data_IF_930128029436
#
_entry.id   IF_930128029436
#
_cell.length_a   1.000
_cell.length_b   1.000
_cell.length_c   1.000
_cell.angle_alpha   90.00
_cell.angle_beta   90.00
_cell.angle_gamma   90.00
#
_symmetry.space_group_name_H-M   'P 1'
#
loop_
_entity.id
_entity.type
_entity.pdbx_description
1 polymer ?
#
# COMPACT_ATOMS: atom_id res chain seq x y z
N UNK A 1 -23.97 -13.60 43.35
CA UNK A 1 -23.40 -14.67 43.08
C UNK A 1 -24.35 -16.16 43.44
N UNK A 2 -24.18 -16.55 42.37
CA UNK A 2 -24.93 -18.24 42.31
C UNK A 2 -24.47 -18.74 41.32
N UNK A 3 -24.33 -19.56 41.88
CA UNK A 3 -22.95 -20.80 41.13
C UNK A 3 -24.22 -22.36 41.09
N UNK A 4 -24.31 -22.29 39.78
CA UNK A 4 -24.90 -24.00 39.38
C UNK A 4 -24.03 -24.67 38.46
N UNK A 5 -23.61 -25.78 39.89
CA UNK A 5 -22.72 -27.23 39.01
C UNK A 5 -23.78 -27.86 37.85
N UNK A 6 -22.70 -28.91 37.10
CA UNK A 6 -23.65 -30.20 36.85
C UNK A 6 -23.19 -30.22 35.47
N UNK A 7 -22.64 -31.40 34.76
CA UNK A 7 -21.84 -32.04 35.43
C UNK A 7 -21.29 -33.33 34.72
N UNK A 8 -19.99 -33.69 34.24
CA UNK A 8 -19.77 -34.43 32.88
C UNK A 8 -20.79 -35.88 33.18
N UNK A 9 -20.58 -36.36 31.94
CA UNK A 9 -21.05 -37.58 31.96
C UNK A 9 -20.82 -38.11 30.27
N UNK A 10 -20.36 -39.26 30.31
CA UNK A 10 -19.50 -39.97 29.35
C UNK A 10 -20.09 -41.25 28.78
N UNK A 11 -20.02 -41.22 27.37
CA UNK A 11 -20.05 -42.79 26.51
C UNK A 11 -21.65 -42.69 26.20
N UNK A 12 -21.42 -43.60 24.70
CA UNK A 12 -21.96 -44.58 24.07
C UNK A 12 -23.55 -44.83 23.62
N UNK A 13 -23.58 -44.60 22.30
CA UNK A 13 -23.95 -45.68 21.53
C UNK A 13 -25.64 -45.16 20.92
N UNK A 14 -25.57 -44.66 20.01
CA UNK A 14 -26.52 -45.55 18.38
C UNK A 14 -28.51 -45.14 18.50
N UNK A 15 -28.84 -44.03 17.94
CA UNK A 15 -29.51 -44.92 16.44
C UNK A 15 -30.16 -43.58 15.60
N UNK A 16 -30.52 -43.44 14.43
CA UNK A 16 -30.95 -42.46 13.39
C UNK A 16 -31.68 -41.85 13.59
N UNK A 17 -31.71 -40.50 12.60
CA UNK A 17 -32.50 -40.06 11.22
C UNK A 17 -31.98 -38.94 10.60
N UNK A 18 -31.86 -39.31 9.47
CA UNK A 18 -31.66 -38.87 8.00
C UNK A 18 -32.29 -37.37 7.98
N UNK A 19 -32.07 -36.35 7.42
CA UNK A 19 -31.93 -35.52 6.95
C UNK A 19 -30.89 -34.33 5.82
N UNK A 20 -31.21 -34.84 4.43
CA UNK A 20 -30.27 -34.86 3.43
C UNK A 20 -29.64 -33.29 3.38
N UNK A 21 -28.51 -33.21 3.29
CA UNK A 21 -27.78 -32.09 2.54
C UNK A 21 -27.28 -32.43 1.05
N UNK A 22 -27.43 -31.41 0.22
CA UNK A 22 -27.22 -31.57 -1.01
C UNK A 22 -26.01 -32.40 -1.58
N UNK A 23 -26.03 -33.56 -2.32
CA UNK A 23 -24.29 -33.53 -2.95
C UNK A 23 -23.83 -33.02 -3.88
N UNK A 24 -22.80 -32.50 -3.67
CA UNK A 24 -21.91 -31.95 -4.93
C UNK A 24 -20.97 -32.68 -5.15
N UNK A 25 -21.50 -32.92 -6.60
CA UNK A 25 -20.75 -34.15 -7.40
C UNK A 25 -19.18 -34.42 -7.13
N UNK A 26 -18.34 -35.64 -6.99
CA UNK A 26 -17.17 -35.48 -6.99
C UNK A 26 -16.68 -36.46 -8.64
N UNK A 27 -16.71 -35.45 -9.33
CA UNK A 27 -15.72 -35.86 -10.44
C UNK A 27 -14.37 -35.85 -10.36
N UNK A 28 -13.56 -36.97 -10.06
CA UNK A 28 -12.24 -37.13 -9.80
C UNK A 28 -11.36 -36.90 -10.66
N UNK A 29 -10.30 -36.17 -10.22
CA UNK A 29 -8.82 -35.71 -11.15
C UNK A 29 -8.06 -35.69 -10.31
N UNK A 30 -6.92 -36.43 -10.42
CA UNK A 30 -6.30 -36.21 -9.38
C UNK A 30 -5.07 -34.96 -9.86
N UNK A 31 -4.51 -34.08 -8.83
CA UNK A 31 -4.04 -32.76 -8.97
C UNK A 31 -3.65 -31.58 -8.33
N UNK A 32 -2.43 -31.78 -8.04
CA UNK A 32 -1.44 -31.20 -7.60
C UNK A 32 -2.15 -30.89 -5.86
N UNK A 33 -0.89 -30.33 -5.05
CA UNK A 33 -1.20 -29.27 -3.64
C UNK A 33 -1.73 -28.47 -3.83
N UNK A 34 -3.35 -28.20 -3.72
CA UNK A 34 -4.14 -27.11 -3.45
C UNK A 34 -2.92 -26.44 -2.68
N UNK A 35 -2.25 -25.36 -2.97
CA UNK A 35 -1.81 -23.92 -2.31
C UNK A 35 -2.86 -23.22 -2.06
N UNK A 36 -3.25 -23.29 -0.44
CA UNK A 36 -4.92 -21.90 -0.95
C UNK A 36 -4.51 -20.65 -1.56
N UNK A 37 -6.04 -20.43 -2.04
CA UNK A 37 -6.05 -18.77 -2.97
C UNK A 37 -5.26 -17.82 -2.19
N UNK A 38 -4.37 -17.34 -2.67
CA UNK A 38 -3.92 -15.91 -2.17
C UNK A 38 -5.35 -15.10 -1.36
N UNK A 39 -4.90 -14.84 -0.56
CA UNK A 39 -6.11 -13.47 0.15
C UNK A 39 -6.26 -12.49 -0.65
N UNK A 40 -7.32 -12.21 -0.83
CA UNK A 40 -7.72 -10.97 -1.18
C UNK A 40 -7.25 -9.67 -1.17
N UNK A 41 -7.05 -8.81 -1.92
CA UNK A 41 -6.30 -7.59 -1.68
C UNK A 41 -6.77 -6.74 -1.13
N UNK A 42 -7.94 -6.75 -0.92
CA UNK A 42 -9.24 -6.51 -0.14
C UNK A 42 -9.40 -6.49 1.38
N UNK A 43 -8.89 -7.47 1.51
CA UNK A 43 -8.88 -7.98 2.74
C UNK A 43 -8.29 -7.28 4.05
N UNK A 44 -6.80 -6.77 3.67
CA UNK A 44 -5.70 -6.13 4.00
C UNK A 44 -6.66 -4.44 4.32
N UNK A 45 -7.32 -3.98 3.71
CA UNK A 45 -8.25 -2.53 3.85
C UNK A 45 -8.71 -2.46 4.98
N UNK A 46 -9.23 -3.82 5.54
CA UNK A 46 -10.24 -3.30 6.93
C UNK A 46 -8.82 -3.46 8.17
N UNK A 47 -8.28 -3.82 8.36
CA UNK A 47 -7.33 -3.90 8.91
C UNK A 47 -5.78 -2.87 9.27
N UNK A 48 -5.79 -1.81 7.68
CA UNK A 48 -4.86 -0.78 7.25
C UNK A 48 -5.41 0.26 8.73
N UNK A 49 -6.17 0.63 9.10
CA UNK A 49 -6.20 1.76 10.24
C UNK A 49 -6.40 1.17 11.59
N UNK A 50 -4.93 1.72 12.11
CA UNK A 50 -5.58 1.85 13.55
C UNK A 50 -6.52 2.11 14.65
N UNK A 51 -7.14 1.28 14.95
CA UNK A 51 -8.13 1.91 16.15
C UNK A 51 -7.02 2.65 17.34
N UNK A 52 -7.91 4.09 17.42
CA UNK A 52 -7.37 5.04 18.14
C UNK A 52 -7.45 4.70 19.84
N UNK A 53 -6.88 4.93 20.38
CA UNK A 53 -6.68 4.60 21.94
C UNK A 53 -6.56 6.06 22.31
N UNK A 54 -6.82 7.13 21.45
CA UNK A 54 -7.06 8.53 22.15
C UNK A 54 -7.26 9.83 21.15
N UNK A 55 -7.90 10.85 21.71
CA UNK A 55 -8.45 11.80 20.89
C UNK A 55 -7.28 12.85 20.49
N UNK A 56 -6.83 13.32 21.73
CA UNK A 56 -5.02 13.73 21.56
C UNK A 56 -3.95 13.08 20.68
N UNK A 57 -3.21 14.03 20.09
CA UNK A 57 -1.58 13.58 19.45
C UNK A 57 -0.60 13.45 20.35
N UNK A 58 -0.25 13.03 20.67
CA UNK A 58 0.73 13.06 21.74
C UNK A 58 2.13 11.86 20.49
N UNK A 59 3.16 12.82 19.98
CA UNK A 59 3.96 12.57 19.38
C UNK A 59 4.71 11.57 19.74
N UNK A 60 4.98 11.13 21.40
CA UNK A 60 5.45 10.12 21.58
C UNK A 60 4.90 8.98 21.80
N UNK A 61 3.93 8.55 21.31
CA UNK A 61 3.35 7.50 21.34
C UNK A 61 3.29 6.64 20.01
N UNK A 62 3.81 7.78 19.01
CA UNK A 62 3.95 7.70 17.71
C UNK A 62 4.86 7.75 17.00
N UNK A 63 6.37 7.29 18.14
CA UNK A 63 7.70 7.57 17.46
C UNK A 63 8.42 9.16 17.08
N UNK A 64 7.51 10.08 17.50
CA UNK A 64 7.82 11.19 17.03
C UNK A 64 6.92 11.92 16.27
N UNK A 65 5.83 11.43 15.66
CA UNK A 65 5.08 11.55 14.31
C UNK A 65 4.01 12.95 14.74
N UNK A 66 4.31 13.76 14.34
CA UNK A 66 2.85 15.16 14.10
C UNK A 66 2.35 15.00 12.96
N UNK A 67 0.85 14.87 13.62
CA UNK A 67 0.00 14.93 12.20
C UNK A 67 0.14 15.94 11.57
N UNK A 68 0.08 16.31 10.12
CA UNK A 68 0.10 17.13 9.41
C UNK A 68 -1.07 17.77 8.98
N UNK A 69 -2.47 16.78 9.39
CA UNK A 69 -3.41 17.83 9.47
C UNK A 69 -4.00 17.03 10.89
N UNK A 70 -4.57 17.95 11.52
CA UNK A 70 -5.10 18.12 12.74
C UNK A 70 -6.62 17.70 12.93
N UNK A 71 -7.34 16.84 13.63
CA UNK A 71 -8.20 16.39 13.36
C UNK A 71 -9.41 17.68 13.49
N UNK A 72 -10.04 17.82 12.86
CA UNK A 72 -11.42 18.81 12.69
C UNK A 72 -12.38 18.16 12.87
N UNK A 73 -13.55 18.10 13.59
CA UNK A 73 -14.73 17.26 12.87
C UNK A 73 -14.90 17.85 11.87
N UNK A 74 -15.63 17.01 10.92
CA UNK A 74 -15.89 17.67 9.61
C UNK A 74 -14.70 17.57 8.33
N UNK A 75 -13.68 17.37 8.85
CA UNK A 75 -12.66 17.33 8.17
C UNK A 75 -11.94 15.87 7.86
N UNK A 76 -11.96 14.87 6.86
CA UNK A 76 -11.78 13.96 6.61
C UNK A 76 -9.95 13.49 5.95
N UNK A 77 -9.15 13.23 6.43
CA UNK A 77 -8.10 13.32 6.19
C UNK A 77 -7.87 12.14 5.05
N UNK A 78 -7.23 12.71 3.76
CA UNK A 78 -7.66 11.89 2.43
C UNK A 78 -6.08 11.73 2.02
N UNK A 79 -6.00 10.33 1.38
CA UNK A 79 -4.59 10.35 0.38
C UNK A 79 -5.36 8.96 -0.89
N UNK A 80 -4.46 9.39 -1.71
CA UNK A 80 -4.37 8.19 -2.73
C UNK A 80 -3.05 7.87 -3.17
N UNK A 81 -3.33 6.88 -3.37
CA UNK A 81 -1.48 5.78 -3.72
C UNK A 81 -1.87 4.35 -4.19
N UNK A 82 -0.80 3.72 -4.11
CA UNK A 82 -0.70 2.42 -5.02
C UNK A 82 -0.04 1.56 -3.58
N UNK A 83 -0.66 0.11 -3.63
CA UNK A 83 0.00 -0.53 -2.48
C UNK A 83 0.29 -1.63 -3.32
N UNK A 84 2.19 -1.57 -2.75
CA UNK A 84 2.87 -3.55 -2.91
C UNK A 84 3.12 -3.98 -1.88
N UNK A 85 2.40 -4.79 -1.78
CA UNK A 85 3.32 -6.42 -0.67
C UNK A 85 4.48 -6.59 -1.38
N UNK A 86 5.72 -6.94 -1.00
CA UNK A 86 6.43 -7.13 -1.25
C UNK A 86 6.70 -9.08 -1.08
N UNK A 87 7.09 -10.03 -1.36
CA UNK A 87 7.34 -11.05 -0.82
C UNK A 87 8.71 -11.56 -0.07
N UNK A 88 8.06 -12.42 0.76
CA UNK A 88 9.08 -12.42 1.79
C UNK A 88 10.26 -12.44 1.40
N UNK A 89 10.71 -13.23 0.52
CA UNK A 89 12.49 -12.95 -0.34
C UNK A 89 12.46 -11.40 -0.60
N UNK A 90 11.62 -10.42 -0.95
CA UNK A 90 11.98 -9.44 -1.76
C UNK A 90 12.05 -8.64 0.00
N UNK A 91 11.48 -8.88 1.23
CA UNK A 91 11.41 -8.06 2.22
C UNK A 91 12.64 -8.50 3.16
N UNK A 92 13.44 -9.88 3.29
CA UNK A 92 13.97 -10.15 3.21
C UNK A 92 15.52 -9.26 2.47
N UNK A 93 15.44 -8.88 1.33
CA UNK A 93 16.79 -8.37 0.96
C UNK A 93 16.47 -7.03 1.47
N UNK A 94 15.26 -6.51 1.37
CA UNK A 94 15.26 -4.78 1.56
C UNK A 94 15.61 -4.70 3.32
N UNK A 95 15.06 -5.79 3.67
CA UNK A 95 15.80 -5.70 5.24
C UNK A 95 17.13 -5.90 5.79
N UNK A 96 17.69 -6.58 4.51
CA UNK A 96 19.24 -6.76 4.96
C UNK A 96 19.62 -5.53 4.48
N UNK A 97 19.36 -5.01 3.35
CA UNK A 97 19.74 -3.33 2.75
C UNK A 97 19.74 -2.23 4.01
N UNK A 98 18.75 -2.22 4.80
CA UNK A 98 18.34 -1.72 5.83
C UNK A 98 19.15 -1.43 7.35
N UNK A 99 19.71 -3.08 7.37
CA UNK A 99 20.94 -3.41 8.53
C UNK A 99 22.10 -3.12 7.92
N UNK A 100 22.39 -3.43 6.71
CA UNK A 100 23.84 -2.89 6.56
C UNK A 100 24.13 -0.99 6.60
N UNK A 101 23.17 -0.74 6.20
CA UNK A 101 23.07 0.94 6.74
C UNK A 101 22.85 0.78 7.79
N UNK A 102 22.78 0.29 8.77
CA UNK A 102 22.33 0.48 10.70
C UNK A 102 23.66 0.04 11.44
N UNK A 103 24.57 -1.01 10.72
CA UNK A 103 25.88 -1.29 11.53
C UNK A 103 26.73 -0.80 11.34
N UNK A 104 27.05 0.37 10.74
CA UNK A 104 28.14 1.26 10.96
C UNK A 104 27.75 2.37 11.41
N UNK A 105 27.34 2.68 12.23
CA UNK A 105 26.89 4.17 13.37
C UNK A 105 26.96 4.12 14.47
N UNK A 106 27.73 4.10 15.13
CA UNK A 106 28.09 4.45 16.68
C UNK A 106 27.68 5.94 17.12
N UNK A 107 26.70 6.73 15.80
CA UNK A 107 26.50 8.30 16.10
C UNK A 107 25.32 8.05 17.01
N UNK A 108 25.63 8.11 17.95
CA UNK A 108 24.19 8.59 18.57
C UNK A 108 22.75 9.12 18.26
N UNK A 109 21.96 8.89 18.04
CA UNK A 109 20.76 9.48 17.13
C UNK A 109 20.02 8.87 15.88
N UNK A 110 20.98 8.23 14.88
CA UNK A 110 20.51 7.52 13.76
C UNK A 110 19.91 6.33 13.67
N UNK A 111 18.83 6.33 14.60
CA UNK A 111 17.81 5.35 14.65
C UNK A 111 17.01 5.19 13.11
N UNK A 112 17.25 4.08 12.37
CA UNK A 112 16.87 3.88 11.14
C UNK A 112 15.78 3.09 11.51
N UNK A 113 14.60 3.77 11.24
CA UNK A 113 13.13 2.81 11.60
C UNK A 113 13.06 2.14 10.03
N UNK A 114 12.65 0.87 9.95
CA UNK A 114 11.90 0.17 9.07
C UNK A 114 10.48 0.41 8.53
N UNK A 115 9.82 0.43 7.66
CA UNK A 115 8.96 0.34 6.84
C UNK A 115 8.33 -1.24 6.64
N UNK A 116 9.22 -2.24 6.48
CA UNK A 116 9.05 -3.55 5.96
C UNK A 116 8.85 -4.62 6.68
N UNK A 117 8.36 -3.94 8.07
CA UNK A 117 7.87 -5.44 9.36
C UNK A 117 6.91 -4.86 10.35
N UNK A 118 5.68 -5.53 10.75
CA UNK A 118 5.91 -5.36 11.99
C UNK A 118 6.44 -5.27 13.51
N UNK A 119 6.01 -4.83 14.57
CA UNK A 119 7.13 -5.28 16.09
C UNK A 119 6.91 -6.65 15.90
N UNK A 120 5.88 -7.67 14.97
CA UNK A 120 6.11 -8.49 15.15
C UNK A 120 6.46 -9.82 14.07
N UNK A 121 7.28 -9.21 13.31
CA UNK A 121 7.66 -9.43 12.23
C UNK A 121 7.23 -9.87 11.32
N UNK A 122 5.86 -9.70 10.86
CA UNK A 122 5.15 -9.67 9.84
C UNK A 122 5.49 -8.67 8.66
N UNK A 123 5.56 -8.72 7.27
CA UNK A 123 5.79 -8.20 6.51
C UNK A 123 4.65 -7.00 6.21
N UNK A 124 5.44 -5.74 5.82
CA UNK A 124 3.86 -4.85 5.40
C UNK A 124 4.29 -4.20 4.33
N UNK A 125 2.76 -3.59 3.62
CA UNK A 125 2.56 -3.17 2.80
C UNK A 125 3.81 -1.61 2.16
N UNK A 126 4.39 -1.57 1.62
CA UNK A 126 4.71 -0.35 0.95
C UNK A 126 3.89 0.56 0.27
N UNK A 127 4.10 1.59 0.17
CA UNK A 127 2.93 2.33 -1.16
C UNK A 127 3.40 3.48 -1.81
N UNK A 128 3.25 3.98 -3.20
CA UNK A 128 3.57 5.30 -4.28
C UNK A 128 2.40 5.99 -3.86
N UNK A 129 2.80 7.26 -3.61
CA UNK A 129 1.97 8.02 -3.42
C UNK A 129 1.72 8.60 -4.77
N UNK A 130 -0.04 8.76 -5.34
CA UNK A 130 -0.93 9.69 -6.13
C UNK A 130 -0.93 10.69 -6.02
N UNK A 131 -1.31 11.09 -4.63
CA UNK A 131 -1.44 12.52 -3.90
C UNK A 131 -0.60 12.60 -2.85
N UNK A 132 -0.59 14.32 -2.70
CA UNK A 132 -0.22 14.83 -1.09
C UNK A 132 -1.70 14.21 -0.26
N UNK A 133 -1.03 14.48 0.72
CA UNK A 133 -2.15 14.42 2.12
C UNK A 133 -2.95 15.49 1.93
N UNK A 134 -4.23 14.99 1.42
CA UNK A 134 -4.97 16.69 1.67
C UNK A 134 -6.14 16.09 2.46
N UNK A 135 -7.59 17.37 2.59
CA UNK A 135 -8.65 16.87 3.97
C UNK A 135 -9.77 17.36 2.94
N UNK A 136 -10.65 16.70 3.05
CA UNK A 136 -12.09 16.77 2.65
C UNK A 136 -13.26 16.96 3.53
N UNK A 137 -13.62 17.62 3.35
CA UNK A 137 -14.91 17.91 3.92
C UNK A 137 -16.12 16.62 3.87
N UNK A 138 -17.18 17.03 5.39
CA UNK A 138 -18.19 16.03 5.10
C UNK A 138 -18.82 15.67 3.65
N UNK A 139 -19.46 17.34 2.95
CA UNK A 139 -19.92 17.38 2.14
C UNK A 139 -19.74 16.98 0.72
N UNK A 140 -18.30 17.01 1.14
CA UNK A 140 -16.76 16.46 -0.16
C UNK A 140 -16.91 14.87 -0.24
N UNK A 141 -16.44 14.46 0.62
CA UNK A 141 -16.00 12.65 0.67
C UNK A 141 -17.28 11.87 -0.21
N UNK A 142 -18.14 11.97 -0.14
CA UNK A 142 -19.08 11.01 -0.74
C UNK A 142 -18.67 11.23 -2.20
N UNK A 143 -19.25 12.51 -2.88
CA UNK A 143 -19.32 12.76 -3.69
C UNK A 143 -17.70 12.71 -4.45
N UNK A 144 -16.32 12.88 -3.60
CA UNK A 144 -15.14 12.32 -3.98
C UNK A 144 -15.20 10.94 -4.31
N UNK A 145 -15.47 10.51 -3.40
CA UNK A 145 -15.50 8.89 -3.80
C UNK A 145 -16.51 8.14 -4.93
N UNK A 146 -17.34 8.64 -4.91
CA UNK A 146 -18.18 8.57 -6.52
C UNK A 146 -17.63 9.02 -7.48
N UNK A 147 -16.53 10.11 -7.48
CA UNK A 147 -16.04 10.52 -8.66
C UNK A 147 -15.37 9.80 -8.79
N UNK A 148 -14.30 9.48 -8.41
CA UNK A 148 -12.77 8.75 -8.40
C UNK A 148 -12.74 8.12 -9.39
N UNK A 149 -13.36 6.69 -9.32
CA UNK A 149 -13.19 5.96 -10.55
C UNK A 149 -13.51 5.99 -11.81
N UNK A 150 -14.57 7.06 -12.11
CA UNK A 150 -14.70 7.42 -13.19
C UNK A 150 -13.56 8.64 -13.98
N UNK A 151 -13.22 9.56 -13.29
CA UNK A 151 -11.86 10.33 -13.80
C UNK A 151 -10.83 9.74 -14.03
N UNK A 152 -10.13 9.01 -13.00
CA UNK A 152 -9.40 7.85 -13.04
C UNK A 152 -9.26 6.94 -14.27
N UNK A 153 -10.50 6.91 -14.69
CA UNK A 153 -10.40 6.10 -15.95
C UNK A 153 -9.85 4.90 -16.50
N UNK A 154 -10.20 4.19 -15.11
CA UNK A 154 -9.40 2.52 -14.48
C UNK A 154 -9.45 1.68 -15.76
N UNK A 155 -10.48 1.95 -16.60
CA UNK A 155 -10.33 0.65 -17.65
C UNK A 155 -9.84 1.33 -19.05
N UNK A 156 -8.93 2.17 -19.05
CA UNK A 156 -7.96 2.98 -19.92
C UNK A 156 -6.57 1.86 -19.61
N UNK A 157 -6.38 1.53 -18.32
CA UNK A 157 -5.38 1.04 -18.45
C UNK A 157 -5.45 -1.14 -18.18
N UNK A 158 -4.34 -1.46 -18.98
CA UNK A 158 -4.31 -2.68 -18.56
C UNK A 158 -3.22 -3.25 -17.22
N UNK A 159 -3.43 -4.04 -16.50
CA UNK A 159 -2.27 -4.08 -15.53
C UNK A 159 -1.06 -4.20 -16.04
N UNK A 160 -0.04 -3.21 -15.11
CA UNK A 160 0.86 -2.56 -15.33
C UNK A 160 2.17 -3.23 -14.24
N UNK A 161 3.50 -3.61 -14.31
CA UNK A 161 4.59 -3.61 -13.18
C UNK A 161 5.42 -2.41 -13.32
N UNK A 162 6.00 -1.75 -12.42
CA UNK A 162 7.00 -1.06 -12.50
C UNK A 162 8.19 -1.50 -11.48
N UNK A 163 9.50 -0.92 -11.71
CA UNK A 163 10.53 -1.57 -11.29
C UNK A 163 11.45 -0.24 -10.36
N UNK A 164 12.04 -0.46 -9.18
CA UNK A 164 12.82 0.36 -8.64
C UNK A 164 13.80 0.19 -9.47
N UNK A 165 14.53 1.82 -9.73
CA UNK A 165 15.84 2.13 -10.62
C UNK A 165 17.44 2.71 -9.52
N UNK A 166 16.43 3.09 -8.61
CA UNK A 166 17.61 3.81 -7.42
C UNK A 166 17.45 4.08 -5.87
N UNK A 167 18.25 3.45 -4.94
CA UNK A 167 18.03 4.03 -3.68
C UNK A 167 18.24 5.55 -3.79
N UNK A 168 17.63 6.07 -2.86
CA UNK A 168 17.66 7.57 -2.30
C UNK A 168 16.96 8.32 -1.27
N UNK A 169 18.22 9.62 -0.76
CA UNK A 169 17.14 10.25 0.76
C UNK A 169 16.32 11.16 0.23
N UNK A 170 14.67 11.13 0.62
CA UNK A 170 14.41 12.31 -0.03
C UNK A 170 13.72 12.97 1.60
N UNK A 171 13.70 13.75 1.84
CA UNK A 171 12.97 14.94 3.23
C UNK A 171 12.16 15.33 2.30
N UNK A 172 10.73 15.01 3.00
CA UNK A 172 9.51 16.16 2.95
C UNK A 172 9.75 17.45 3.71
N UNK A 173 9.16 18.59 3.07
CA UNK A 173 9.05 19.80 3.76
C UNK A 173 8.33 19.71 4.77
N UNK A 174 7.48 19.04 4.48
CA UNK A 174 6.12 19.44 5.19
C UNK A 174 6.71 17.61 6.71
N UNK A 175 8.23 17.65 7.05
CA UNK A 175 8.45 16.39 8.15
C UNK A 175 9.70 16.97 8.33
N UNK A 176 10.59 16.78 9.66
CA UNK A 176 11.43 16.48 10.49
C UNK A 176 12.35 15.47 9.66
N UNK A 177 11.75 14.40 9.29
CA UNK A 177 11.95 12.94 8.63
C UNK A 177 12.69 12.88 7.79
N UNK A 178 13.98 11.97 7.70
CA UNK A 178 14.97 11.91 6.30
C UNK A 178 14.12 10.10 6.04
N UNK A 179 13.65 10.12 4.73
CA UNK A 179 12.80 9.00 4.15
C UNK A 179 13.78 8.35 3.38
N UNK A 180 14.44 6.73 3.83
CA UNK A 180 14.79 5.96 2.67
C UNK A 180 13.88 5.49 1.64
N UNK A 181 13.96 5.71 0.19
CA UNK A 181 13.54 5.83 -0.75
C UNK A 181 13.63 4.94 -1.90
N UNK A 182 12.98 3.64 -2.37
CA UNK A 182 12.94 3.05 -3.70
C UNK A 182 12.43 4.12 -5.13
N UNK A 183 13.61 4.82 -5.47
CA UNK A 183 13.24 5.21 -6.76
C UNK A 183 12.34 4.31 -7.78
N UNK A 184 11.33 4.79 -8.14
CA UNK A 184 10.64 3.81 -9.36
C UNK A 184 11.65 4.42 -10.84
N UNK A 185 12.19 3.37 -11.82
CA UNK A 185 12.77 3.87 -12.76
C UNK A 185 11.32 4.68 -13.36
N UNK A 186 11.78 5.62 -13.79
CA UNK A 186 11.20 6.70 -15.45
C UNK A 186 11.79 6.15 -16.72
N UNK A 187 11.95 5.23 -17.64
CA UNK A 187 12.49 5.58 -19.24
C UNK A 187 11.77 6.63 -19.46
N UNK A 188 13.10 7.14 -20.61
CA UNK A 188 12.44 8.01 -21.84
C UNK A 188 12.00 7.51 -23.07
N UNK A 189 11.76 6.34 -22.97
CA UNK A 189 11.22 5.58 -24.36
C UNK A 189 9.84 4.87 -23.54
N UNK A 190 9.21 5.46 -22.45
CA UNK A 190 7.89 5.01 -22.15
C UNK A 190 7.57 4.11 -20.88
N UNK A 191 8.32 4.03 -20.41
CA UNK A 191 8.87 2.87 -19.16
C UNK A 191 8.08 2.88 -18.02
N UNK A 192 7.42 4.55 -17.84
CA UNK A 192 5.98 4.08 -16.78
C UNK A 192 4.83 5.37 -17.03
N UNK A 193 4.82 5.34 -18.60
CA UNK A 193 3.37 6.02 -19.07
C UNK A 193 2.05 6.15 -18.37
N UNK A 194 2.29 4.83 -17.80
CA UNK A 194 0.84 4.24 -17.14
C UNK A 194 0.36 5.19 -15.90
N UNK A 195 1.81 5.34 -14.81
CA UNK A 195 1.99 6.13 -13.93
C UNK A 195 1.74 6.56 -13.37
N UNK A 196 2.51 7.46 -14.52
CA UNK A 196 2.35 9.20 -15.00
C UNK A 196 0.84 9.57 -15.45
N UNK A 197 0.62 8.94 -16.06
CA UNK A 197 -0.96 8.85 -16.39
C UNK A 197 -2.13 8.87 -15.26
N UNK A 198 -1.84 8.07 -14.26
CA UNK A 198 -2.44 7.86 -13.31
C UNK A 198 -2.52 8.98 -12.25
N UNK A 199 -1.04 9.55 -12.20
CA UNK A 199 -0.73 10.50 -11.18
C UNK A 199 -1.58 11.88 -12.16
N UNK A 200 -1.21 11.99 -13.15
CA UNK A 200 -2.39 13.28 -13.79
C UNK A 200 -3.80 13.50 -13.22
N UNK A 201 -4.30 12.16 -13.65
CA UNK A 201 -5.17 12.10 -13.29
C UNK A 201 -5.86 12.06 -11.77
N UNK A 202 -5.16 12.11 -11.24
CA UNK A 202 -5.32 12.39 -9.46
C UNK A 202 -5.27 13.60 -9.59
N UNK A 203 -3.83 13.78 -9.77
CA UNK A 203 -4.27 15.77 -9.34
C UNK A 203 -5.40 16.14 -10.19
N UNK A 204 -6.12 15.61 -11.59
CA UNK A 204 -6.95 16.71 -11.73
C UNK A 204 -8.22 16.41 -10.78
N UNK A 205 -8.25 15.16 -10.61
CA UNK A 205 -9.25 14.74 -9.24
C UNK A 205 -9.31 15.90 -8.32
N UNK A 206 -8.12 15.61 -7.45
CA UNK A 206 -7.64 16.22 -6.40
C UNK A 206 -8.00 18.07 -6.85
N UNK A 207 -7.42 18.45 -7.82
CA UNK A 207 -7.79 19.67 -8.62
C UNK A 207 -9.28 20.10 -8.15
N UNK A 208 -10.23 19.36 -9.16
CA UNK A 208 -11.08 19.57 -8.86
C UNK A 208 -12.11 19.83 -7.37
N UNK A 209 -11.65 19.35 -6.17
CA UNK A 209 -11.86 19.38 -5.01
C UNK A 209 -11.25 20.87 -4.33
N UNK A 210 -10.39 21.34 -4.59
CA UNK A 210 -10.02 22.75 -4.59
C UNK A 210 -8.61 22.37 -3.66
N UNK A 211 -7.97 21.21 -4.06
CA UNK A 211 -6.45 20.34 -3.34
C UNK A 211 -5.59 20.31 -4.00
N UNK A 212 -4.32 20.70 -3.15
CA UNK A 212 -2.88 20.62 -3.95
C UNK A 212 -2.93 19.65 -4.34
N UNK A 213 -2.14 19.70 -6.09
CA UNK A 213 -1.56 18.52 -6.91
C UNK A 213 0.06 18.33 -6.20
N UNK A 214 -0.24 16.48 -6.69
CA UNK A 214 1.14 16.47 -6.34
C UNK A 214 2.49 16.77 -7.08
N UNK A 215 3.37 17.14 -7.19
CA UNK A 215 4.43 17.53 -7.82
C UNK A 215 4.07 18.48 -9.26
N UNK A 216 3.54 19.47 -8.34
CA UNK A 216 2.84 20.63 -9.45
C UNK A 216 4.23 21.65 -9.36
N UNK A 217 4.93 21.56 -8.89
CA UNK A 217 6.21 22.90 -8.56
C UNK A 217 7.60 22.09 -9.88
N UNK A 218 6.80 21.57 -10.50
CA UNK A 218 8.28 21.01 -11.80
C UNK A 218 9.65 20.19 -10.84
N UNK A 219 9.29 19.50 -9.87
CA UNK A 219 10.35 18.95 -8.78
C UNK A 219 11.04 18.02 -9.67
N UNK A 220 12.19 17.55 -10.02
CA UNK A 220 12.71 16.71 -10.79
C UNK A 220 12.36 15.59 -11.34
N UNK A 221 11.86 15.96 -12.64
CA UNK A 221 11.01 14.46 -13.82
C UNK A 221 11.35 13.24 -13.39
N UNK A 222 12.23 13.21 -12.60
CA UNK A 222 13.38 11.47 -12.80
C UNK A 222 12.96 11.12 -10.81
N UNK A 223 12.07 11.83 -9.92
CA UNK A 223 12.07 11.39 -8.70
C UNK A 223 10.62 11.50 -8.12
N UNK A 224 9.75 11.13 -8.73
CA UNK A 224 8.11 11.47 -8.89
C UNK A 224 7.65 9.98 -7.91
N UNK A 225 8.37 9.36 -8.35
CA UNK A 225 7.39 7.78 -7.97
C UNK A 225 8.66 7.08 -7.02
N UNK A 226 8.32 6.91 -5.75
CA UNK A 226 8.62 6.35 -4.66
C UNK A 226 8.56 5.33 -4.04
N UNK A 227 8.91 4.80 -3.19
CA UNK A 227 8.43 4.02 -2.34
C UNK A 227 8.96 3.96 -0.90
N UNK A 228 9.06 4.42 0.11
CA UNK A 228 9.73 4.29 1.36
C UNK A 228 9.87 3.00 1.91
N UNK A 229 11.33 2.59 2.41
CA UNK A 229 11.40 1.61 2.91
C UNK A 229 12.01 1.86 4.55
N UNK A 230 12.05 2.96 4.78
CA UNK A 230 12.81 3.28 5.83
C UNK A 230 12.61 4.24 6.20
N UNK A 231 13.18 5.41 7.33
CA UNK A 231 13.02 6.51 7.87
C UNK A 231 14.01 7.09 9.44
N UNK A 232 14.58 7.51 9.13
CA UNK A 232 15.18 8.38 9.95
C UNK A 232 15.46 9.85 10.39
N UNK A 233 15.27 10.54 11.81
CA UNK A 233 15.84 12.07 11.66
C UNK A 233 17.47 12.94 11.79
N UNK A 234 18.37 11.98 10.84
CA UNK A 234 19.51 12.06 10.29
C UNK A 234 19.46 13.30 9.54
N UNK A 235 20.23 14.04 9.52
CA UNK A 235 20.33 15.17 8.48
C UNK A 235 21.27 14.93 7.06
N UNK A 236 20.61 14.69 5.73
CA UNK A 236 20.86 14.00 4.89
C UNK A 236 22.35 14.74 4.10
N UNK A 237 23.33 14.56 4.69
CA UNK A 237 24.44 14.72 4.54
C UNK A 237 25.55 13.95 3.10
N UNK A 238 26.16 14.65 2.61
CA UNK A 238 26.76 13.94 1.16
C UNK A 238 27.78 12.86 1.47
N UNK A 239 28.41 12.53 2.92
CA UNK A 239 28.70 11.38 3.35
C UNK A 239 27.48 10.15 3.88
N UNK A 240 26.39 10.76 4.21
CA UNK A 240 25.33 9.65 4.22
C UNK A 240 25.12 9.23 3.06
N UNK A 241 24.76 9.81 2.08
CA UNK A 241 24.56 9.89 0.85
C UNK A 241 25.69 8.81 0.26
N UNK A 242 26.94 8.65 -0.23
CA UNK A 242 27.82 8.22 -0.18
C UNK A 242 28.11 6.76 0.31
N UNK A 243 27.59 6.84 1.76
CA UNK A 243 27.43 5.55 2.31
C UNK A 243 26.07 4.53 2.10
N UNK A 244 25.52 5.40 1.93
CA UNK A 244 24.17 4.40 1.12
C UNK A 244 24.28 3.89 -0.38
N UNK A 245 24.91 4.58 -1.80
CA UNK A 245 25.47 4.41 -2.23
C UNK A 245 25.71 2.80 -2.13
N UNK A 246 27.24 3.30 -1.70
CA UNK A 246 28.43 1.87 -1.67
C UNK A 246 27.36 0.64 -0.95
N UNK A 247 26.17 0.99 0.25
CA UNK A 247 25.71 -0.31 0.79
C UNK A 247 24.95 -0.58 -0.73
N UNK A 248 23.88 0.34 -1.67
CA UNK A 248 23.35 -0.24 -2.49
C UNK A 248 24.06 -0.60 -3.61
N UNK A 249 25.04 -0.64 -3.80
CA UNK A 249 26.03 -1.51 -4.83
C UNK A 249 25.96 -3.24 -4.76
N UNK A 250 25.72 -3.40 -3.26
CA UNK A 250 25.64 -5.23 -2.83
C UNK A 250 24.17 -5.51 -3.25
N UNK A 251 23.36 -4.78 -3.58
CA UNK A 251 21.99 -4.85 -3.15
C UNK A 251 21.88 -4.53 -4.59
N UNK A 252 22.01 -3.69 -5.53
CA UNK A 252 21.47 -3.79 -6.73
C UNK A 252 20.94 -4.12 -7.81
N UNK A 253 21.52 -5.40 -8.16
CA UNK A 253 21.05 -6.06 -9.12
C UNK A 253 20.07 -6.82 -8.74
N UNK A 254 19.39 -7.31 -7.27
CA UNK A 254 18.51 -7.84 -6.50
C UNK A 254 17.18 -6.91 -6.53
N UNK A 255 17.85 -5.74 -6.27
CA UNK A 255 16.38 -4.75 -5.78
C UNK A 255 15.85 -4.29 -7.46
N UNK A 256 16.88 -3.97 -8.27
CA UNK A 256 16.67 -3.35 -9.83
C UNK A 256 15.78 -5.00 -10.79
N UNK A 257 16.46 -5.97 -10.30
CA UNK A 257 15.25 -7.53 -10.94
C UNK A 257 14.22 -7.18 -9.69
N UNK A 258 13.31 -6.69 -9.27
CA UNK A 258 11.73 -6.52 -8.20
C UNK A 258 11.23 -5.82 -9.18
N UNK A 259 10.14 -6.54 -9.24
CA UNK A 259 8.61 -6.20 -10.03
C UNK A 259 7.70 -5.75 -8.71
N UNK A 260 7.06 -4.68 -9.34
CA UNK A 260 5.98 -4.09 -8.59
C UNK A 260 4.89 -3.71 -9.36
N UNK A 261 4.20 -4.88 -8.82
CA UNK A 261 2.65 -5.05 -9.66
C UNK A 261 1.34 -4.05 -9.51
N UNK A 262 1.00 -3.31 -10.71
CA UNK A 262 0.18 -2.06 -9.99
C UNK A 262 -1.52 -2.28 -10.66
N UNK A 263 -1.87 -3.43 -9.64
CA UNK A 263 -3.07 -4.17 -9.23
C UNK A 263 -4.23 -3.15 -9.52
N UNK A 264 -4.34 -2.29 -7.54
CA UNK A 264 -5.43 -1.16 -7.68
C UNK A 264 -4.66 0.66 -7.27
N UNK A 265 -5.60 1.10 -7.47
CA UNK A 265 -5.47 2.33 -6.56
C UNK A 265 -6.44 2.47 -5.47
N UNK A 266 -5.58 2.96 -4.25
CA UNK A 266 -6.23 2.87 -3.13
C UNK A 266 -6.84 4.37 -2.72
N UNK A 267 -7.73 4.59 -2.60
CA UNK A 267 -8.50 6.06 -1.85
C UNK A 267 -8.79 5.70 -0.10
N UNK A 268 -8.19 6.47 0.50
CA UNK A 268 -8.32 6.68 2.26
C UNK A 268 -8.88 7.77 2.36
N UNK A 269 -10.07 7.73 2.51
CA UNK A 269 -10.77 8.82 3.55
C UNK A 269 -11.10 8.68 4.93
N UNK A 270 -10.37 9.81 5.55
CA UNK A 270 -10.49 8.95 7.40
C UNK A 270 -9.60 7.94 7.45
N UNK A 271 -10.49 6.79 8.40
CA UNK A 271 -9.95 5.39 8.37
C UNK A 271 -10.98 4.09 7.38
N UNK A 272 -11.36 4.66 6.66
CA UNK A 272 -12.05 4.22 5.53
C UNK A 272 -11.16 3.76 4.66
N UNK A 273 -10.73 2.73 3.45
CA UNK A 273 -9.56 2.35 2.74
C UNK A 273 -10.73 1.85 1.86
N UNK A 274 -10.88 2.32 0.40
CA UNK A 274 -11.31 2.31 -0.73
C UNK A 274 -10.44 1.33 -2.10
N UNK A 275 -10.21 0.20 -2.25
CA UNK A 275 -9.44 -0.36 -3.39
C UNK A 275 -10.29 -0.08 -4.87
N UNK A 276 -9.81 -0.15 -5.78
CA UNK A 276 -10.13 0.86 -7.06
C UNK A 276 -8.80 -0.47 -7.78
N UNK A 277 -9.71 -1.81 -7.84
CA UNK A 277 -8.79 -2.85 -9.16
C UNK A 277 -8.75 -2.32 -10.36
N UNK A 278 -7.65 -2.36 -11.07
CA UNK A 278 -7.47 -2.06 -12.93
C UNK A 278 -8.07 -3.68 -13.35
N UNK A 279 -8.42 -4.38 -12.71
CA UNK A 279 -9.21 -5.63 -13.67
C UNK A 279 -10.39 -5.47 -13.86
N UNK A 280 -11.00 -5.36 -12.60
CA UNK A 280 -12.82 -5.39 -12.43
C UNK A 280 -12.63 -4.15 -13.49
N UNK A 281 -12.36 -3.12 -13.85
CA UNK A 281 -12.71 -2.44 -14.83
C UNK A 281 -12.32 -2.62 -16.39
N UNK A 282 -11.24 -4.05 -16.86
CA UNK A 282 -10.45 -4.16 -18.07
C UNK A 282 -11.71 -4.91 -18.59
N UNK A 283 -12.43 -5.73 -17.59
CA UNK A 283 -12.98 -6.80 -18.06
C UNK A 283 -14.75 -6.47 -18.88
N UNK A 284 -14.92 -5.68 -18.89
CA UNK A 284 -16.33 -4.76 -19.32
C UNK A 284 -16.38 -4.30 -20.86
N UNK A 285 -15.44 -4.77 -21.74
CA UNK A 285 -15.20 -5.16 -23.02
C UNK A 285 -15.95 -6.29 -23.85
N UNK A 286 -16.19 -6.96 -23.63
CA UNK A 286 -16.62 -8.18 -24.15
C UNK A 286 -18.08 -9.10 -24.63
N UNK A 287 -18.85 -8.02 -23.57
CA UNK A 287 -20.40 -8.51 -24.24
C UNK A 287 -21.18 -7.37 -24.26
N UNK A 288 -21.43 -6.98 -25.75
CA UNK A 288 -22.01 -6.64 -26.35
C UNK A 288 -21.94 -6.32 -27.95
N UNK A 289 -21.97 -7.86 -28.28
CA UNK A 289 -22.00 -8.28 -29.87
C UNK A 289 -22.60 -8.98 -30.05
N UNK A 290 -23.27 -9.11 -31.78
CA UNK A 290 -24.40 -9.51 -32.12
C UNK A 290 -25.33 -10.65 -31.41
N UNK A 291 -26.28 -10.31 -31.13
CA UNK A 291 -27.79 -10.86 -31.49
C UNK A 291 -29.15 -10.37 -32.14
N UNK A 292 -28.62 -10.04 -33.52
CA UNK A 292 -29.24 -9.68 -34.83
C UNK A 292 -28.31 -10.07 -36.00
N UNK A 293 -28.43 -11.40 -36.26
CA UNK A 293 -28.57 -11.30 -37.80
C UNK A 293 -29.81 -12.42 -38.24
N UNK A 294 -30.47 -11.25 -38.81
CA UNK A 294 -31.18 -12.53 -39.89
C UNK A 294 -31.33 -11.81 -41.24
#
# INVERSE_FOLDING_TARGET
MTLVDYSSDDDSAAEEASKSAPVLNVGGTRGSSASLPPLPASFHDLYASTVRTSTRDDPALHHGRSRQIPHVVGNWPSHIYIEWFPSQAQCNVLSSLVSALRSDDHQVGAELHSFLTSDLGTPLPLHISLSRPFVLTTEQKDVFLSRVPGALRLRSFSRFAVRPSALSWHRSPDSNRAFLVLRVQESCDGGNLGLTRLLERCNEVVREFGQPELYSDGGRVMDRFHLSVAWSFVDVTGSLQSRTDVAYENFRDQVAAMEIPIESVKVKIGNIITSLSLADYGQKRSEVGSLFST
#
